data_IF_349430935153
#
_entry.id   IF_349430935153
#
_cell.length_a   1.000
_cell.length_b   1.000
_cell.length_c   1.000
_cell.angle_alpha   90.00
_cell.angle_beta   90.00
_cell.angle_gamma   90.00
#
_symmetry.space_group_name_H-M   'P 1'
#
loop_
_entity.id
_entity.type
_entity.pdbx_description
1 polymer ?
#
# COMPACT_ATOMS: atom_id res chain seq x y z
N UNK A 1 1.53 6.39 1.44
CA UNK A 1 1.01 7.79 1.65
C UNK A 1 1.74 8.01 -0.09
N UNK A 2 1.13 8.55 -0.83
CA UNK A 2 0.88 9.59 -2.14
C UNK A 2 1.70 10.59 -1.78
N UNK A 3 2.89 11.37 -1.58
CA UNK A 3 3.22 12.40 -1.62
C UNK A 3 3.65 13.09 -2.97
N UNK A 4 4.37 14.13 -3.38
CA UNK A 4 4.71 14.96 -4.40
C UNK A 4 6.05 14.17 -4.82
N UNK A 5 6.83 13.45 -4.34
CA UNK A 5 8.35 13.25 -4.75
C UNK A 5 7.58 11.79 -5.04
N UNK A 6 6.76 10.80 -4.99
CA UNK A 6 6.00 9.55 -5.59
C UNK A 6 4.97 9.27 -6.22
N UNK A 7 4.59 10.32 -6.30
CA UNK A 7 2.99 10.40 -7.80
C UNK A 7 2.90 11.05 -8.44
N UNK A 8 3.36 10.52 -9.85
CA UNK A 8 3.21 11.68 -10.55
C UNK A 8 2.01 12.47 -11.24
N UNK A 9 0.91 11.98 -10.28
CA UNK A 9 -0.41 12.65 -10.57
C UNK A 9 -0.48 14.14 -9.79
N UNK A 10 0.60 14.67 -8.80
CA UNK A 10 1.04 15.71 -7.61
C UNK A 10 1.37 17.01 -8.18
N UNK A 11 2.40 16.89 -9.26
CA UNK A 11 2.34 18.02 -10.13
C UNK A 11 1.72 17.91 -11.29
N UNK A 12 0.48 17.32 -11.87
CA UNK A 12 -0.38 17.89 -12.26
C UNK A 12 -1.72 18.39 -11.62
N UNK A 13 -1.93 18.23 -10.15
CA UNK A 13 -2.72 19.31 -9.50
C UNK A 13 -2.23 20.38 -9.01
N UNK A 14 -3.01 21.16 -8.53
CA UNK A 14 -3.21 22.50 -8.18
C UNK A 14 -1.94 23.10 -6.84
N UNK A 15 -1.69 21.83 -6.52
CA UNK A 15 -0.76 21.52 -5.21
C UNK A 15 0.58 21.92 -5.70
N UNK A 16 0.93 21.15 -6.91
CA UNK A 16 2.23 21.32 -7.90
C UNK A 16 2.20 22.81 -8.71
N UNK A 17 1.36 23.89 -8.40
CA UNK A 17 1.34 25.22 -9.70
C UNK A 17 1.69 26.20 -8.50
N UNK A 18 2.44 27.24 -9.20
CA UNK A 18 2.64 28.36 -8.24
C UNK A 18 1.24 29.37 -8.70
N UNK A 19 1.46 30.81 -8.67
CA UNK A 19 -0.13 31.39 -8.19
C UNK A 19 -0.03 31.61 -9.58
N UNK A 20 0.43 31.56 -10.65
CA UNK A 20 0.49 31.92 -11.97
C UNK A 20 -0.36 30.73 -12.95
N UNK A 21 -0.51 29.41 -12.22
CA UNK A 21 -0.78 28.35 -12.53
C UNK A 21 -0.20 27.65 -13.36
N UNK A 22 1.24 27.78 -13.21
CA UNK A 22 2.39 27.00 -14.04
C UNK A 22 3.18 25.86 -12.59
N UNK A 23 4.00 24.34 -13.09
CA UNK A 23 4.12 23.83 -12.07
C UNK A 23 5.73 24.80 -12.19
N UNK A 24 5.52 24.27 -10.45
CA UNK A 24 6.66 24.50 -9.82
C UNK A 24 7.94 24.43 -10.32
N UNK A 25 9.07 24.51 -10.88
CA UNK A 25 10.00 24.24 -11.92
C UNK A 25 10.75 23.23 -10.96
N UNK A 26 11.42 23.09 -9.74
CA UNK A 26 11.74 21.75 -9.16
C UNK A 26 10.86 20.87 -8.87
N UNK A 27 9.54 20.82 -9.71
CA UNK A 27 8.87 19.90 -9.72
C UNK A 27 8.97 19.26 -10.76
N UNK A 28 9.02 19.62 -11.98
CA UNK A 28 9.59 19.38 -13.06
C UNK A 28 10.88 19.06 -13.13
N UNK A 29 11.75 19.60 -12.45
CA UNK A 29 13.11 18.96 -12.86
C UNK A 29 13.42 17.77 -11.89
N UNK A 30 12.26 17.38 -10.99
CA UNK A 30 12.71 16.12 -10.26
C UNK A 30 12.15 14.94 -11.25
N UNK A 31 11.10 15.75 -11.73
CA UNK A 31 10.23 14.40 -12.80
C UNK A 31 11.06 14.16 -14.30
N UNK A 32 11.50 14.91 -14.77
CA UNK A 32 12.67 15.30 -15.87
C UNK A 32 13.88 14.20 -15.25
N UNK A 33 13.83 13.94 -14.34
CA UNK A 33 15.30 12.89 -13.48
C UNK A 33 15.15 11.79 -13.33
N UNK A 34 13.96 11.63 -12.73
CA UNK A 34 13.16 9.87 -12.22
C UNK A 34 12.44 9.67 -13.19
N UNK A 35 11.99 10.00 -14.54
CA UNK A 35 10.86 9.51 -15.00
C UNK A 35 11.35 8.19 -16.02
N UNK A 36 12.49 8.28 -15.98
CA UNK A 36 13.34 6.89 -16.92
C UNK A 36 13.56 6.00 -16.00
N UNK A 37 13.71 6.58 -14.29
CA UNK A 37 14.06 5.37 -13.40
C UNK A 37 13.09 4.44 -13.39
N UNK A 38 11.81 4.49 -13.42
CA UNK A 38 10.67 3.55 -13.74
C UNK A 38 10.56 2.98 -14.84
N UNK A 39 11.39 3.30 -16.02
CA UNK A 39 11.12 2.45 -17.45
C UNK A 39 12.29 1.90 -18.18
N UNK A 40 13.59 2.07 -17.54
CA UNK A 40 14.68 1.87 -18.35
C UNK A 40 15.89 1.91 -17.14
N UNK A 41 15.55 0.35 -16.34
CA UNK A 41 16.80 -0.17 -15.46
C UNK A 41 17.96 -0.81 -15.41
N UNK A 42 17.91 -0.77 -16.21
CA UNK A 42 19.50 -1.48 -16.88
C UNK A 42 20.44 -1.79 -15.62
N UNK A 43 20.57 -0.85 -15.00
CA UNK A 43 21.61 -0.69 -13.92
C UNK A 43 21.12 -2.11 -12.39
N UNK A 44 19.69 -1.99 -12.34
CA UNK A 44 18.64 -2.94 -11.76
C UNK A 44 19.05 -4.70 -12.54
N UNK A 45 18.80 -4.73 -14.12
CA UNK A 45 19.12 -5.86 -14.78
C UNK A 45 20.55 -6.30 -14.59
N UNK A 46 21.92 -5.51 -14.72
CA UNK A 46 23.04 -5.88 -14.98
C UNK A 46 23.69 -5.55 -13.42
N UNK A 47 23.16 -5.69 -12.08
CA UNK A 47 23.20 -6.02 -10.57
C UNK A 47 22.61 -7.52 -10.05
N UNK A 48 21.15 -7.37 -10.40
CA UNK A 48 20.07 -8.54 -10.29
C UNK A 48 21.07 -9.75 -10.06
N UNK A 49 22.33 -10.10 -11.46
CA UNK A 49 22.85 -11.67 -11.00
C UNK A 49 24.32 -11.38 -9.46
N UNK A 50 24.15 -10.18 -9.24
CA UNK A 50 25.16 -10.16 -8.25
C UNK A 50 24.71 -10.22 -6.98
N UNK A 51 23.19 -9.47 -6.78
CA UNK A 51 22.11 -9.22 -5.33
C UNK A 51 21.07 -10.23 -5.34
N UNK A 52 21.04 -11.45 -6.33
CA UNK A 52 20.00 -12.47 -6.25
C UNK A 52 19.80 -13.25 -5.35
N UNK A 53 21.24 -13.63 -5.01
CA UNK A 53 21.62 -14.69 -3.80
C UNK A 53 21.58 -14.23 -2.78
N UNK A 54 21.84 -12.89 -1.93
CA UNK A 54 21.60 -12.14 -1.31
C UNK A 54 20.65 -11.60 -0.62
N UNK A 55 19.67 -11.60 -1.46
CA UNK A 55 17.93 -10.97 -0.94
C UNK A 55 16.79 -12.19 -0.50
N UNK A 56 16.46 -11.91 1.11
CA UNK A 56 16.11 -13.27 1.33
C UNK A 56 14.61 -12.53 1.06
N UNK A 57 14.29 -11.00 1.63
CA UNK A 57 12.93 -10.66 1.20
C UNK A 57 12.87 -9.19 0.57
N UNK A 58 11.69 -9.44 -0.48
CA UNK A 58 11.32 -8.69 -0.98
C UNK A 58 9.99 -7.51 -0.83
N UNK A 59 10.08 -6.62 -0.54
CA UNK A 59 8.82 -5.92 -0.21
C UNK A 59 8.76 -4.48 -1.19
N UNK A 60 7.50 -4.85 -2.28
CA UNK A 60 7.63 -3.87 -3.23
C UNK A 60 6.07 -3.27 -2.93
N UNK A 61 6.13 -1.81 -2.99
CA UNK A 61 5.35 -0.76 -2.59
C UNK A 61 5.74 0.77 -3.30
N UNK A 62 4.96 1.16 -3.89
CA UNK A 62 4.98 2.93 -4.28
C UNK A 62 4.35 2.83 -5.84
N UNK A 63 3.83 3.48 -5.69
CA UNK A 63 2.69 3.14 -6.97
C UNK A 63 1.58 2.19 -7.30
N UNK A 64 1.16 1.61 -8.26
CA UNK A 64 0.54 0.47 -8.17
C UNK A 64 1.17 -0.65 -8.65
N UNK A 65 2.04 -1.65 -8.04
CA UNK A 65 2.77 -2.50 -8.53
C UNK A 65 2.22 -3.27 -9.52
N UNK A 66 0.88 -3.49 -9.33
CA UNK A 66 -0.08 -4.25 -10.31
C UNK A 66 0.56 -3.99 -11.47
N UNK A 67 0.56 -2.91 -12.14
CA UNK A 67 0.70 -2.32 -13.25
C UNK A 67 1.70 -1.85 -13.88
N UNK A 68 3.04 -2.19 -13.00
CA UNK A 68 3.86 -1.88 -13.47
C UNK A 68 5.19 -2.78 -14.13
N UNK A 69 5.21 -2.44 -15.56
CA UNK A 69 6.01 -3.95 -15.85
C UNK A 69 7.25 -4.35 -15.06
N UNK A 70 8.08 -3.27 -14.62
CA UNK A 70 9.63 -3.96 -13.75
C UNK A 70 8.71 -5.02 -12.49
N UNK A 71 7.85 -4.79 -12.02
CA UNK A 71 7.30 -5.63 -10.97
C UNK A 71 7.39 -6.74 -11.49
N UNK A 72 6.86 -7.42 -12.66
CA UNK A 72 6.67 -8.39 -13.32
C UNK A 72 7.76 -9.58 -13.43
N UNK A 73 8.59 -8.05 -13.98
CA UNK A 73 9.48 -8.77 -14.54
C UNK A 73 10.40 -9.18 -13.37
N UNK A 74 10.83 -8.31 -12.47
CA UNK A 74 11.56 -8.80 -10.78
C UNK A 74 10.56 -10.14 -10.33
N UNK A 75 9.35 -10.35 -10.25
CA UNK A 75 8.76 -11.16 -9.81
C UNK A 75 9.75 -12.58 -10.54
N UNK A 76 8.89 -12.46 -11.77
CA UNK A 76 9.54 -13.54 -12.45
C UNK A 76 10.94 -13.91 -12.45
N UNK A 77 11.87 -13.31 -12.45
CA UNK A 77 13.61 -13.37 -12.38
C UNK A 77 13.80 -13.89 -10.89
N UNK A 78 13.24 -13.47 -9.88
CA UNK A 78 12.80 -14.18 -8.54
C UNK A 78 12.89 -15.13 -8.29
N UNK A 79 11.74 -15.60 -9.37
CA UNK A 79 11.00 -17.23 -8.94
C UNK A 79 11.95 -18.17 -10.04
N UNK A 80 12.62 -17.53 -11.07
CA UNK A 80 13.56 -18.68 -11.96
C UNK A 80 14.67 -18.60 -10.83
N UNK A 81 14.96 -18.16 -10.01
CA UNK A 81 15.92 -18.06 -9.18
C UNK A 81 16.28 -19.92 -8.10
N UNK A 82 17.35 -20.17 -8.27
CA UNK A 82 17.58 -21.15 -7.02
C UNK A 82 17.71 -21.14 -6.00
N UNK A 83 17.12 -19.76 -5.66
CA UNK A 83 16.93 -19.64 -4.05
C UNK A 83 15.58 -19.23 -3.41
N UNK A 84 14.52 -19.00 -4.75
CA UNK A 84 13.42 -19.01 -4.75
C UNK A 84 12.35 -19.33 -2.90
N UNK A 85 12.75 -20.45 -3.18
CA UNK A 85 12.02 -20.98 -1.78
C UNK A 85 12.52 -20.69 -0.48
N UNK A 86 13.70 -20.04 -0.63
CA UNK A 86 14.47 -19.12 0.43
C UNK A 86 13.91 -17.84 1.27
N UNK A 87 13.36 -17.37 0.13
CA UNK A 87 13.18 -15.85 0.26
C UNK A 87 11.74 -15.91 0.30
N UNK A 88 11.28 -14.35 0.97
CA UNK A 88 9.91 -13.96 0.90
C UNK A 88 10.13 -12.84 0.51
N UNK A 89 8.73 -12.84 -0.30
CA UNK A 89 8.03 -11.46 -1.18
C UNK A 89 7.01 -11.02 -0.65
N UNK A 90 6.87 -10.05 -0.65
CA UNK A 90 5.53 -9.01 -0.26
C UNK A 90 5.41 -7.93 -1.64
N UNK A 91 3.57 -7.65 -1.79
CA UNK A 91 3.23 -6.75 -2.59
C UNK A 91 2.30 -5.75 -1.99
N UNK A 92 2.44 -4.52 -1.69
CA UNK A 92 1.52 -3.62 -1.41
C UNK A 92 0.88 -3.11 -2.92
N UNK A 93 -0.55 -3.27 -2.61
CA UNK A 93 -1.64 -3.18 -3.73
C UNK A 93 -2.81 -2.29 -3.42
N UNK A 94 -3.41 -1.19 -3.92
CA UNK A 94 -4.51 -0.75 -3.96
C UNK A 94 -6.14 -1.59 -4.39
N UNK A 95 -5.89 -2.53 -4.90
CA UNK A 95 -6.50 -3.66 -4.94
C UNK A 95 -7.48 -3.44 -6.20
N UNK A 96 -7.23 -1.99 -6.58
CA UNK A 96 -7.80 -1.82 -8.08
C UNK A 96 -7.82 -3.12 -9.37
N UNK A 97 -6.81 -3.27 -8.90
CA UNK A 97 -6.25 -5.02 -10.62
C UNK A 97 -6.17 -6.30 -10.13
N UNK A 98 -6.91 -7.09 -10.22
CA UNK A 98 -6.56 -8.30 -10.18
C UNK A 98 -5.88 -8.90 -11.00
N UNK A 99 -4.78 -10.35 -10.97
CA UNK A 99 -4.06 -10.58 -11.46
C UNK A 99 -4.20 -12.23 -11.04
N UNK A 100 -5.01 -12.93 -12.27
CA UNK A 100 -5.20 -14.49 -11.83
C UNK A 100 -3.95 -15.54 -11.74
N UNK A 101 -3.03 -15.43 -11.84
CA UNK A 101 -1.46 -16.15 -12.07
C UNK A 101 -0.64 -15.65 -10.90
N UNK A 102 -1.32 -14.39 -10.07
CA UNK A 102 -0.28 -13.99 -8.98
C UNK A 102 0.28 -14.87 -7.74
N UNK A 103 -0.74 -15.52 -7.07
CA UNK A 103 -0.99 -15.97 -6.19
C UNK A 103 -0.17 -17.39 -6.61
N UNK A 104 -0.49 -17.90 -7.35
CA UNK A 104 0.02 -19.12 -8.03
C UNK A 104 1.98 -18.75 -8.38
N UNK A 105 2.30 -17.63 -8.64
CA UNK A 105 3.59 -17.27 -8.55
C UNK A 105 4.00 -17.05 -6.89
N UNK A 106 3.62 -15.85 -6.00
CA UNK A 106 3.45 -15.88 -4.94
C UNK A 106 4.30 -17.41 -4.37
N UNK A 107 2.90 -18.78 -4.15
CA UNK A 107 3.65 -19.62 -3.95
C UNK A 107 4.85 -20.41 -3.88
N UNK A 108 5.32 -19.66 -5.35
CA UNK A 108 7.05 -20.57 -5.47
C UNK A 108 8.17 -20.00 -4.33
N UNK A 109 7.84 -19.28 -3.46
CA UNK A 109 8.77 -18.96 -2.28
C UNK A 109 8.74 -19.22 -1.32
N UNK A 110 8.99 -19.16 -0.10
CA UNK A 110 9.21 -19.41 1.11
C UNK A 110 7.74 -18.89 1.72
N UNK A 111 7.54 -17.84 1.57
CA UNK A 111 6.37 -17.46 1.53
C UNK A 111 6.10 -15.99 1.34
N UNK A 112 5.01 -15.75 0.99
CA UNK A 112 4.63 -14.28 -0.07
C UNK A 112 3.54 -13.49 0.54
N UNK A 113 3.18 -11.99 0.88
CA UNK A 113 2.02 -11.53 1.29
C UNK A 113 1.68 -10.60 0.07
N UNK A 114 0.32 -10.26 0.31
CA UNK A 114 -0.58 -9.73 -0.68
C UNK A 114 -1.19 -8.44 0.61
N UNK A 115 -0.82 -7.41 0.71
CA UNK A 115 -0.76 -6.17 1.48
C UNK A 115 -2.14 -5.22 1.04
N UNK A 116 -3.40 -5.51 0.84
CA UNK A 116 -4.12 -4.21 0.80
C UNK A 116 -4.06 -2.73 1.25
N UNK A 117 -3.86 -1.62 0.57
CA UNK A 117 -3.98 -0.65 1.20
C UNK A 117 -5.38 -0.07 1.30
N UNK A 118 -6.13 -0.10 2.18
CA UNK A 118 -7.29 0.27 2.30
C UNK A 118 -8.04 1.03 3.36
N UNK A 119 -8.14 2.23 3.35
CA UNK A 119 -7.97 3.54 4.59
C UNK A 119 -9.53 3.27 4.90
N UNK A 120 -10.70 2.75 4.64
CA UNK A 120 -12.32 2.89 4.69
C UNK A 120 -12.97 1.80 4.38
N UNK A 121 -14.03 1.75 4.69
CA UNK A 121 -15.35 1.15 3.77
C UNK A 121 -16.17 1.88 2.89
N UNK A 122 -16.34 1.13 1.99
CA UNK A 122 -17.55 1.84 1.25
C UNK A 122 -17.11 3.17 0.68
N UNK A 123 -17.73 4.01 0.09
CA UNK A 123 -17.90 5.76 -0.07
C UNK A 123 -16.88 6.37 0.48
N UNK A 124 -16.78 6.01 2.36
CA UNK A 124 -15.17 6.34 2.60
C UNK A 124 -14.19 5.72 2.25
N UNK A 125 -13.70 4.84 1.88
CA UNK A 125 -12.85 4.34 1.06
C UNK A 125 -12.37 5.13 -0.33
N UNK A 126 -13.50 5.42 -1.08
CA UNK A 126 -14.00 6.16 -2.24
C UNK A 126 -13.29 7.53 -1.93
N UNK A 127 -13.19 8.35 -1.08
CA UNK A 127 -13.42 9.82 -0.25
C UNK A 127 -12.09 9.94 -0.58
N UNK A 128 -11.34 8.96 0.59
CA UNK A 128 -10.18 9.21 1.12
C UNK A 128 -8.92 8.86 0.20
N UNK A 129 -9.32 7.57 -0.94
CA UNK A 129 -8.40 7.36 -2.00
C UNK A 129 -9.07 7.43 -3.31
N UNK A 130 -9.37 8.85 -3.57
CA UNK A 130 -9.35 9.62 -4.73
C UNK A 130 -9.28 8.56 -6.16
N UNK A 131 -10.05 8.11 -6.62
CA UNK A 131 -9.92 7.31 -7.86
C UNK A 131 -9.95 6.15 -7.83
N UNK A 132 -10.14 5.26 -6.34
CA UNK A 132 -10.58 3.80 -5.96
C UNK A 132 -12.22 3.88 -6.43
N UNK A 133 -12.50 2.43 -6.64
CA UNK A 133 -14.48 1.98 -5.84
C UNK A 133 -13.69 0.55 -5.64
N UNK A 134 -14.71 1.63 -4.53
CA UNK A 134 -15.07 -0.08 -3.24
C UNK A 134 -15.31 -1.29 -4.05
N UNK A 135 -16.66 -1.18 -4.49
CA UNK A 135 -17.01 -2.41 -5.08
C UNK A 135 -15.80 -3.19 -6.14
N UNK A 136 -15.00 -2.45 -6.85
CA UNK A 136 -13.63 -3.19 -7.38
C UNK A 136 -12.65 -4.33 -6.35
N UNK A 137 -12.36 -2.70 -5.26
CA UNK A 137 -11.38 -3.79 -4.73
C UNK A 137 -11.49 -4.69 -3.58
N UNK A 138 -13.14 -4.67 -3.37
CA UNK A 138 -13.17 -5.74 -2.24
C UNK A 138 -13.97 -6.85 -3.14
N UNK A 139 -14.33 -6.94 -4.54
CA UNK A 139 -14.25 -7.88 -5.46
C UNK A 139 -13.36 -8.64 -5.72
N UNK A 140 -11.99 -7.91 -6.00
CA UNK A 140 -10.64 -8.36 -5.86
C UNK A 140 -10.04 -8.84 -5.16
N UNK A 141 -9.94 -8.32 -3.70
CA UNK A 141 -9.93 -9.00 -2.48
C UNK A 141 -10.47 -10.11 -2.03
N UNK A 142 -11.88 -10.82 -2.32
CA UNK A 142 -12.00 -11.91 -2.32
C UNK A 142 -11.87 -12.85 -3.08
N UNK A 143 -11.67 -12.57 -4.32
CA UNK A 143 -10.95 -12.80 -5.27
C UNK A 143 -9.40 -13.66 -5.50
N UNK A 144 -8.35 -13.13 -4.37
CA UNK A 144 -7.55 -13.34 -3.61
C UNK A 144 -7.73 -14.37 -2.63
N UNK A 145 -8.46 -13.91 -1.84
CA UNK A 145 -8.63 -14.58 -0.88
C UNK A 145 -8.92 -15.92 -1.02
N UNK A 146 -9.94 -16.23 -2.06
CA UNK A 146 -10.43 -17.37 -3.01
C UNK A 146 -9.15 -18.57 -3.33
N UNK A 147 -7.91 -17.76 -4.09
CA UNK A 147 -7.11 -18.15 -4.54
C UNK A 147 -5.78 -18.50 -3.62
N UNK A 148 -5.63 -17.80 -2.48
CA UNK A 148 -4.70 -17.78 -1.35
C UNK A 148 -5.06 -19.06 -0.79
N UNK A 149 -6.72 -19.50 -0.55
CA UNK A 149 -6.44 -20.93 -0.19
C UNK A 149 -5.84 -22.06 -0.48
N UNK A 150 -5.73 -22.51 -2.02
CA UNK A 150 -4.86 -23.03 -2.43
C UNK A 150 -3.58 -23.42 -2.15
N UNK A 151 -3.51 -22.39 -1.19
CA UNK A 151 -1.72 -22.39 -1.07
C UNK A 151 -1.29 -21.86 0.60
N UNK A 152 -0.58 -22.95 1.43
CA UNK A 152 -0.36 -22.69 2.76
C UNK A 152 0.50 -21.85 2.83
N UNK A 153 1.56 -21.15 2.22
CA UNK A 153 2.78 -20.06 2.13
C UNK A 153 2.28 -18.73 1.66
N UNK A 154 1.07 -18.68 1.33
CA UNK A 154 0.32 -17.17 0.39
C UNK A 154 -0.65 -16.35 1.26
N UNK A 155 -0.20 -15.43 2.01
CA UNK A 155 -1.25 -14.60 2.83
C UNK A 155 -1.38 -13.37 2.31
N UNK A 156 -2.81 -12.67 2.97
CA UNK A 156 -3.35 -11.47 2.54
C UNK A 156 -3.79 -10.86 3.92
N UNK A 157 -3.50 -9.58 3.75
CA UNK A 157 -3.79 -8.48 5.12
C UNK A 157 -4.63 -7.36 4.21
N UNK A 158 -5.15 -6.68 5.04
CA UNK A 158 -5.13 -5.07 4.67
C UNK A 158 -4.52 -4.20 5.83
N UNK A 159 -4.10 -3.01 5.38
CA UNK A 159 -2.94 -2.29 5.73
C UNK A 159 -4.03 -1.12 5.64
N UNK A 160 -4.27 -0.16 6.67
CA UNK A 160 -4.53 1.51 6.64
C UNK A 160 -3.88 2.40 7.05
N UNK A 161 -3.51 3.02 6.50
CA UNK A 161 -2.93 4.61 6.78
C UNK A 161 -4.00 5.43 7.38
N UNK A 162 -3.93 5.50 9.00
CA UNK A 162 -4.48 6.11 10.08
C UNK A 162 -4.53 7.85 9.55
N UNK A 163 -5.33 8.27 9.57
CA UNK A 163 -5.43 9.88 9.34
C UNK A 163 -6.39 10.70 10.06
N UNK A 164 -6.40 11.80 10.02
CA UNK A 164 -7.74 12.64 10.86
C UNK A 164 -9.26 11.84 9.89
N UNK A 165 -8.77 11.38 8.75
CA UNK A 165 -10.11 11.60 7.65
C UNK A 165 -10.67 10.05 8.42
N UNK A 166 -10.03 8.90 8.86
CA UNK A 166 -10.26 7.58 8.89
C UNK A 166 -10.44 7.26 10.75
N UNK A 167 -9.09 7.90 10.98
CA UNK A 167 -9.35 7.11 13.01
C UNK A 167 -10.80 7.09 13.61
N UNK A 168 -11.45 8.25 13.62
CA UNK A 168 -13.07 7.86 13.91
C UNK A 168 -13.80 6.58 13.58
N UNK A 169 -13.35 5.95 12.62
CA UNK A 169 -14.09 4.57 11.93
C UNK A 169 -13.09 4.07 11.80
N UNK A 170 -11.79 4.15 12.70
CA UNK A 170 -10.70 2.84 12.41
C UNK A 170 -11.21 1.71 12.91
N UNK A 171 -11.82 1.34 14.13
CA UNK A 171 -12.24 -0.10 14.97
C UNK A 171 -13.52 -0.33 13.83
N UNK A 172 -14.41 0.15 13.46
CA UNK A 172 -15.26 -0.30 12.07
C UNK A 172 -14.70 -0.89 11.17
N UNK A 173 -13.31 -0.65 10.89
CA UNK A 173 -12.85 -0.55 9.72
C UNK A 173 -12.10 -2.17 10.12
N UNK A 174 -11.54 -2.31 11.20
CA UNK A 174 -10.60 -3.16 11.55
C UNK A 174 -11.82 -4.67 11.55
N UNK A 175 -12.98 -4.27 12.23
CA UNK A 175 -14.02 -5.20 12.60
C UNK A 175 -14.47 -5.69 11.03
N UNK A 176 -14.59 -5.10 10.52
CA UNK A 176 -15.09 -5.15 9.09
C UNK A 176 -14.15 -6.64 8.79
N UNK A 177 -12.91 -6.30 8.55
CA UNK A 177 -11.92 -6.97 8.01
C UNK A 177 -12.21 -8.40 8.86
N UNK A 178 -11.86 -8.40 10.01
CA UNK A 178 -11.65 -9.26 11.03
C UNK A 178 -13.07 -10.45 11.00
N UNK A 179 -14.00 -9.76 10.83
CA UNK A 179 -14.90 -10.98 10.28
C UNK A 179 -14.67 -11.63 9.23
N UNK A 180 -14.51 -10.91 7.81
CA UNK A 180 -14.07 -11.56 6.67
C UNK A 180 -12.82 -12.39 6.84
N UNK A 181 -12.57 -12.80 7.99
CA UNK A 181 -11.08 -13.47 8.62
C UNK A 181 -9.54 -12.72 8.06
N UNK A 182 -9.47 -11.54 7.51
CA UNK A 182 -8.29 -11.05 7.27
C UNK A 182 -7.72 -10.17 8.46
N UNK A 183 -6.40 -10.21 8.64
CA UNK A 183 -5.78 -9.50 9.36
C UNK A 183 -5.56 -7.73 8.81
N UNK A 184 -5.84 -7.22 9.75
CA UNK A 184 -5.81 -5.55 9.46
C UNK A 184 -5.40 -4.76 10.21
N UNK A 185 -4.25 -4.41 9.51
CA UNK A 185 -3.61 -3.49 10.69
C UNK A 185 -3.63 -1.98 10.75
N UNK A 186 -2.77 -0.96 11.37
CA UNK A 186 -3.19 0.53 10.91
C UNK A 186 -1.17 0.66 11.00
N UNK A 187 -1.23 2.05 10.49
CA UNK A 187 -0.11 2.84 10.53
C UNK A 187 -0.29 4.11 10.32
N UNK A 188 0.20 5.16 11.07
CA UNK A 188 -0.02 6.00 11.69
C UNK A 188 0.71 6.98 10.64
N UNK A 189 0.20 8.06 9.74
CA UNK A 189 0.46 9.31 9.35
C UNK A 189 1.01 10.41 9.52
N UNK A 190 2.35 10.56 9.41
CA UNK A 190 2.91 11.77 10.34
C UNK A 190 3.82 12.56 9.35
N UNK A 191 3.87 12.24 7.93
CA UNK A 191 4.64 13.18 7.11
C UNK A 191 3.85 14.58 6.79
N UNK A 192 2.42 15.02 6.78
CA UNK A 192 2.26 16.47 7.01
C UNK A 192 1.16 16.55 8.22
N UNK A 193 1.38 17.67 8.63
CA UNK A 193 0.34 18.30 10.16
C UNK A 193 -0.65 18.18 9.86
N UNK A 194 -1.74 18.16 8.72
CA UNK A 194 -3.19 18.02 8.47
C UNK A 194 -3.23 16.37 8.35
N UNK A 195 -2.66 15.58 8.06
CA UNK A 195 -2.31 13.72 7.78
C UNK A 195 -2.05 13.33 9.00
N UNK A 196 -1.92 14.34 10.03
CA UNK A 196 -1.39 13.91 11.19
C UNK A 196 -2.52 13.55 12.13
N UNK A 197 -3.20 12.90 13.15
CA UNK A 197 -3.84 12.47 13.94
C UNK A 197 -3.73 13.64 15.59
N UNK A 198 -2.44 13.56 15.58
CA UNK A 198 -2.06 14.84 16.82
C UNK A 198 -2.31 15.91 16.51
N UNK A 199 -2.04 16.54 15.16
CA UNK A 199 -2.76 18.02 15.10
C UNK A 199 -4.23 17.99 15.39
N UNK A 200 -5.03 17.09 15.55
CA UNK A 200 -6.76 17.25 15.49
C UNK A 200 -6.90 18.10 16.91
N UNK A 201 -8.11 18.93 16.94
CA UNK A 201 -8.39 19.81 17.64
C UNK A 201 -9.05 18.47 18.58
N UNK A 202 -8.62 19.50 20.20
CA UNK A 202 -8.72 18.45 21.71
C UNK A 202 -10.26 17.56 21.78
N UNK A 203 -11.54 18.86 21.21
CA UNK A 203 -12.36 17.99 21.24
C UNK A 203 -12.64 17.17 20.03
N UNK A 204 -12.21 16.70 19.20
CA UNK A 204 -12.19 15.92 17.96
C UNK A 204 -11.58 14.56 18.57
N UNK A 205 -10.20 14.68 19.36
CA UNK A 205 -9.75 13.53 20.06
C UNK A 205 -10.45 13.21 20.86
N UNK A 206 -10.82 13.73 21.83
CA UNK A 206 -11.85 13.26 23.32
C UNK A 206 -12.32 12.84 22.51
N UNK A 207 -13.38 12.66 21.20
CA UNK A 207 -14.51 11.91 20.73
C UNK A 207 -13.82 10.67 19.77
N UNK A 208 -12.51 10.35 19.09
CA UNK A 208 -11.82 9.44 18.98
C UNK A 208 -11.64 8.56 19.98
N UNK A 209 -10.90 9.37 21.59
CA UNK A 209 -10.89 8.96 22.39
C UNK A 209 -11.62 7.71 22.95
N UNK A 210 -12.93 8.62 23.30
CA UNK A 210 -14.20 7.98 23.82
C UNK A 210 -14.73 7.08 22.98
N UNK A 211 -14.44 6.85 21.69
CA UNK A 211 -15.14 6.04 20.72
C UNK A 211 -14.00 4.62 20.57
N UNK A 212 -13.08 5.08 20.92
CA UNK A 212 -11.52 3.84 20.69
C UNK A 212 -11.05 3.14 21.87
N UNK A 213 -11.67 4.15 23.24
CA UNK A 213 -11.06 3.25 24.49
C UNK A 213 -11.74 1.82 25.01
N UNK A 214 -12.58 1.43 24.36
CA UNK A 214 -13.63 0.25 24.03
C UNK A 214 -13.14 -1.11 23.67
N UNK A 215 -12.10 -0.30 22.37
CA UNK A 215 -11.69 -1.04 21.22
C UNK A 215 -10.20 -1.86 21.34
N UNK A 216 -10.03 -3.22 22.00
CA UNK A 216 -9.11 -3.64 22.55
C UNK A 216 -8.74 -4.39 21.42
N UNK A 217 -7.42 -3.19 20.83
CA UNK A 217 -6.46 -3.88 19.57
C UNK A 217 -5.40 -4.30 20.41
N UNK A 218 -5.06 -5.65 20.40
CA UNK A 218 -3.95 -6.28 20.87
C UNK A 218 -2.59 -5.75 20.61
N UNK A 219 -2.84 -5.32 19.40
CA UNK A 219 -1.45 -4.65 18.43
C UNK A 219 -1.25 -2.99 18.37
N UNK A 220 -2.02 -2.67 18.74
CA UNK A 220 -1.79 -1.11 18.79
C UNK A 220 -2.21 -0.02 20.12
N UNK A 221 -0.93 0.62 20.55
CA UNK A 221 -1.11 1.35 21.75
C UNK A 221 -1.64 2.66 21.44
N UNK A 222 -2.90 2.94 21.75
CA UNK A 222 -3.67 4.68 21.24
C UNK A 222 -3.02 5.71 22.47
N UNK A 223 -2.43 5.34 23.12
CA UNK A 223 -1.03 6.20 23.72
C UNK A 223 -0.85 7.43 23.42
N UNK A 224 -0.72 7.54 21.84
CA UNK A 224 -0.31 8.13 20.83
C UNK A 224 -0.90 9.21 20.82
N UNK A 225 -2.57 9.62 20.88
CA UNK A 225 -3.06 10.24 20.74
C UNK A 225 -3.12 11.22 21.91
#
# INVERSE_FOLDING_TARGET
>A
SCNDHTSSMWYKTDYALDDQGKPFKEYLEFFERHKTAYTNNDLLEKRWTEWEDNIIFWDMYGGEPMIIPLFWKTLDQAIASTTAKQKMFNVHTNGMVYKEDLVEKFSKFKSAHIGFSIDGIGEKNDYIRYGSKWEDIINNLKKYMDDCKKYDNVSIGVRATITPWNIYHYSENHDYFKKLGINATGVWCDDKPWNDVRYLPNKIKDAVIEKLEHYDNDEESWSTL
#
